data_IF_085953734819
#
_entry.id   IF_085953734819
#
_cell.length_a   1.000
_cell.length_b   1.000
_cell.length_c   1.000
_cell.angle_alpha   90.00
_cell.angle_beta   90.00
_cell.angle_gamma   90.00
#
_symmetry.space_group_name_H-M   'P 1'
#
loop_
_entity.id
_entity.type
_entity.pdbx_description
1 polymer ?
#
# COMPACT_ATOMS: atom_id res chain seq x y z
N UNK A 1 3.95 -22.93 1.50
CA UNK A 1 4.90 -22.60 0.36
C UNK A 1 4.49 -22.45 -0.72
N UNK A 2 5.28 -21.10 -1.07
CA UNK A 2 4.31 -21.07 -2.31
C UNK A 2 5.40 -21.18 -3.76
N UNK A 3 6.71 -21.64 -3.53
CA UNK A 3 7.16 -21.79 -4.29
C UNK A 3 6.95 -23.40 -5.20
N UNK A 4 6.07 -24.26 -4.89
CA UNK A 4 5.78 -25.23 -5.27
C UNK A 4 4.69 -24.88 -6.46
N UNK A 5 4.26 -23.15 -6.83
CA UNK A 5 3.03 -23.30 -7.75
C UNK A 5 3.95 -23.13 -8.88
N UNK A 6 3.44 -24.49 -10.57
CA UNK A 6 4.36 -24.56 -10.93
C UNK A 6 4.16 -23.65 -12.20
N UNK A 7 4.94 -22.26 -12.21
CA UNK A 7 5.04 -21.15 -12.58
C UNK A 7 6.42 -21.12 -12.81
N UNK A 8 6.75 -19.74 -14.09
CA UNK A 8 8.71 -19.69 -13.97
C UNK A 8 8.73 -18.83 -12.98
N UNK A 9 8.33 -18.00 -12.42
CA UNK A 9 8.26 -17.07 -10.93
C UNK A 9 8.94 -18.18 -9.88
N UNK A 10 10.25 -17.47 -9.65
CA UNK A 10 10.72 -17.80 -8.30
C UNK A 10 10.57 -17.19 -7.14
N UNK A 11 10.29 -18.03 -6.57
CA UNK A 11 10.21 -17.45 -4.76
C UNK A 11 10.81 -17.82 -3.69
N UNK A 12 11.10 -16.67 -3.20
CA UNK A 12 12.12 -16.17 -2.17
C UNK A 12 11.70 -16.35 -0.53
N UNK A 13 11.71 -16.95 0.38
CA UNK A 13 11.28 -16.29 1.72
C UNK A 13 12.56 -15.67 2.34
N UNK A 14 12.42 -14.39 3.22
CA UNK A 14 13.29 -13.96 4.27
C UNK A 14 12.52 -13.84 5.57
N UNK A 15 13.66 -13.63 6.44
CA UNK A 15 12.70 -13.49 8.04
C UNK A 15 13.80 -12.99 8.46
N UNK A 16 13.80 -12.12 9.54
CA UNK A 16 14.41 -11.47 10.49
C UNK A 16 13.91 -9.73 10.65
N UNK A 17 15.24 -9.12 11.24
CA UNK A 17 14.71 -7.87 11.07
C UNK A 17 15.22 -7.00 9.70
N UNK A 18 16.39 -7.54 9.02
CA UNK A 18 17.12 -7.27 7.89
C UNK A 18 16.45 -7.46 6.96
N UNK A 19 15.79 -6.36 6.35
CA UNK A 19 15.11 -6.64 5.05
C UNK A 19 16.24 -6.42 4.10
N UNK A 20 17.27 -6.55 4.17
CA UNK A 20 18.34 -5.70 3.04
C UNK A 20 18.01 -7.14 1.86
N UNK A 21 18.70 -8.36 1.95
CA UNK A 21 18.30 -9.86 1.79
C UNK A 21 16.82 -9.62 0.95
N UNK A 22 15.88 -9.22 1.17
CA UNK A 22 15.18 -9.36 0.41
C UNK A 22 14.34 -8.05 -0.91
N UNK A 23 15.71 -6.86 -0.37
CA UNK A 23 15.40 -6.17 -0.98
C UNK A 23 16.39 -5.28 -2.08
N UNK A 24 17.13 -6.24 -2.09
CA UNK A 24 18.64 -6.48 -3.23
C UNK A 24 17.98 -6.77 -4.49
N UNK A 25 18.17 -5.46 -5.60
CA UNK A 25 17.66 -5.85 -7.22
C UNK A 25 16.22 -5.52 -7.46
N UNK A 26 14.92 -5.16 -6.31
CA UNK A 26 14.20 -5.11 -6.28
C UNK A 26 13.65 -3.83 -6.89
N UNK A 27 13.09 -3.89 -7.61
CA UNK A 27 12.00 -3.08 -9.46
C UNK A 27 11.03 -2.26 -8.41
N UNK A 28 9.89 -3.03 -7.73
CA UNK A 28 8.54 -2.74 -6.77
C UNK A 28 8.91 -3.60 -5.55
N UNK A 29 8.16 -2.60 -4.90
CA UNK A 29 8.26 -2.93 -2.89
C UNK A 29 7.28 -3.19 -2.35
N UNK A 30 5.97 -3.87 -2.27
CA UNK A 30 4.73 -3.73 -1.50
C UNK A 30 4.90 -3.44 -0.04
N UNK A 31 4.67 -2.70 0.43
CA UNK A 31 4.53 -2.75 1.73
C UNK A 31 2.86 -3.41 2.46
N UNK A 32 3.01 -4.42 2.43
CA UNK A 32 1.39 -4.77 3.31
C UNK A 32 2.27 -4.85 4.75
N UNK A 33 3.00 -5.01 5.30
CA UNK A 33 3.38 -4.85 6.81
C UNK A 33 3.01 -3.55 7.90
N UNK A 34 2.45 -4.23 8.78
CA UNK A 34 1.22 -3.61 9.73
C UNK A 34 0.61 -4.47 10.57
N UNK A 35 0.57 -4.22 11.47
CA UNK A 35 -0.35 -4.29 12.76
C UNK A 35 -2.18 -4.12 12.33
N UNK A 36 -2.57 -5.59 12.19
CA UNK A 36 -4.30 -4.99 12.63
C UNK A 36 -4.93 -4.57 13.28
N UNK A 37 -5.89 -3.67 13.60
CA UNK A 37 -6.14 -3.54 14.93
C UNK A 37 -6.60 -4.38 16.04
N UNK A 38 -6.32 -4.33 17.09
CA UNK A 38 -6.42 -5.42 17.86
C UNK A 38 -7.86 -4.52 19.04
N UNK A 39 -8.92 -6.14 19.47
CA UNK A 39 -9.77 -5.54 20.54
C UNK A 39 -9.03 -4.35 21.59
N UNK A 40 -9.41 -3.05 21.84
CA UNK A 40 -9.02 -2.49 23.24
C UNK A 40 -7.73 -1.33 22.59
N UNK A 41 -7.63 -1.40 21.08
CA UNK A 41 -6.14 -1.00 20.29
C UNK A 41 -6.89 0.63 20.10
N UNK A 42 -6.75 1.87 20.46
CA UNK A 42 -6.95 2.92 20.06
C UNK A 42 -6.03 3.44 18.95
N UNK A 43 -6.84 4.06 18.19
CA UNK A 43 -6.74 4.88 16.95
C UNK A 43 -5.04 5.36 16.58
N UNK A 44 -4.66 5.89 17.29
CA UNK A 44 -3.39 6.78 17.75
C UNK A 44 -2.22 5.67 17.88
N UNK A 45 -2.31 4.27 18.84
CA UNK A 45 -1.80 3.17 18.75
C UNK A 45 -1.59 2.51 17.98
N UNK A 46 -2.02 2.38 17.00
CA UNK A 46 -2.39 2.08 15.77
C UNK A 46 -1.13 2.30 14.80
N UNK A 47 -1.92 3.30 14.89
CA UNK A 47 -0.79 4.83 13.93
C UNK A 47 0.17 4.43 14.62
N UNK A 48 1.00 5.23 16.19
CA UNK A 48 2.35 4.89 16.05
C UNK A 48 3.34 3.77 16.08
N UNK A 49 2.31 2.95 16.04
CA UNK A 49 2.75 1.19 15.67
C UNK A 49 3.42 1.46 13.89
N UNK A 50 2.58 1.57 13.44
CA UNK A 50 2.28 1.51 11.88
C UNK A 50 3.46 2.38 11.11
N UNK A 51 3.76 3.71 11.66
CA UNK A 51 4.86 4.51 11.37
C UNK A 51 5.66 4.20 11.70
N UNK A 52 6.40 3.55 12.76
CA UNK A 52 7.37 3.09 13.38
C UNK A 52 7.92 2.10 12.24
N UNK A 53 7.23 0.99 11.70
CA UNK A 53 6.85 -0.35 10.75
C UNK A 53 7.48 0.17 9.98
N UNK A 54 6.76 1.31 9.30
CA UNK A 54 6.70 2.43 7.82
C UNK A 54 8.62 2.99 7.44
N UNK A 55 8.60 3.57 8.98
CA UNK A 55 9.86 4.27 9.13
C UNK A 55 11.00 3.51 8.81
N UNK A 56 10.85 2.19 9.50
CA UNK A 56 12.10 1.59 9.74
C UNK A 56 12.40 0.73 8.18
N UNK A 57 11.25 0.48 7.84
CA UNK A 57 11.22 -0.51 6.19
C UNK A 57 12.10 0.29 4.91
N UNK A 58 11.47 1.67 5.33
CA UNK A 58 11.18 2.85 4.25
C UNK A 58 12.78 2.94 4.38
N UNK A 59 13.54 3.10 5.62
CA UNK A 59 14.84 3.62 5.72
C UNK A 59 16.42 2.39 5.07
N UNK A 60 15.38 1.13 5.48
CA UNK A 60 15.81 -0.41 4.62
C UNK A 60 16.16 0.07 2.95
N UNK A 61 14.29 0.34 2.66
CA UNK A 61 14.53 0.24 0.95
C UNK A 61 15.27 1.33 0.48
N UNK A 62 15.70 2.67 1.20
CA UNK A 62 16.10 3.94 0.83
C UNK A 62 17.87 3.76 0.40
N UNK A 63 18.25 2.58 1.42
CA UNK A 63 19.56 2.25 1.64
C UNK A 63 19.63 1.34 0.36
N UNK A 64 18.55 0.14 0.28
CA UNK A 64 19.18 -1.18 -0.63
C UNK A 64 18.62 -1.47 -2.08
N UNK A 65 17.56 -0.44 -2.05
CA UNK A 65 17.03 -0.28 -3.36
C UNK A 65 15.92 1.21 -3.63
N UNK A 66 17.00 2.15 -3.84
CA UNK A 66 16.10 3.84 -3.63
C UNK A 66 15.37 4.04 -5.13
N UNK A 67 15.81 3.18 -6.11
CA UNK A 67 15.23 3.38 -7.20
C UNK A 67 13.86 2.92 -7.58
N UNK A 68 13.32 1.60 -6.21
CA UNK A 68 12.02 0.57 -6.36
C UNK A 68 10.71 1.94 -6.74
N UNK A 69 9.88 1.49 -7.11
CA UNK A 69 8.56 1.77 -7.16
C UNK A 69 8.03 1.54 -5.87
N UNK A 70 7.98 2.00 -4.88
CA UNK A 70 7.26 1.98 -3.39
C UNK A 70 5.67 1.72 -3.36
N UNK A 71 4.99 0.67 -3.06
CA UNK A 71 3.53 0.82 -2.62
C UNK A 71 3.41 0.29 -1.54
N UNK A 72 2.44 1.50 -0.86
CA UNK A 72 2.11 1.80 0.72
C UNK A 72 0.94 0.83 0.99
N UNK A 73 1.04 -0.08 1.41
CA UNK A 73 -0.84 -0.74 1.67
C UNK A 73 -0.99 -0.79 2.98
N UNK A 74 0.05 -0.57 4.05
CA UNK A 74 0.16 -0.41 5.39
C UNK A 74 -1.03 0.71 5.71
N UNK A 75 -2.02 0.69 6.63
CA UNK A 75 -3.06 1.58 7.44
C UNK A 75 -2.27 2.25 8.40
N UNK A 76 -2.74 3.96 8.40
CA UNK A 76 -3.80 4.21 7.65
C UNK A 76 -2.59 5.02 6.49
N UNK A 77 -2.87 4.66 4.91
CA UNK A 77 -2.63 5.12 3.91
C UNK A 77 -2.41 6.55 3.69
N UNK A 78 -2.84 7.32 4.19
CA UNK A 78 -3.16 8.76 4.61
C UNK A 78 -2.03 9.53 5.21
N UNK A 79 -1.54 8.66 5.92
CA UNK A 79 -0.38 9.07 6.71
C UNK A 79 0.90 8.52 6.21
N UNK A 80 0.74 7.03 6.33
CA UNK A 80 1.89 6.10 6.37
C UNK A 80 2.92 6.52 4.99
N UNK A 81 1.86 7.16 3.68
CA UNK A 81 2.54 7.69 2.45
C UNK A 81 3.58 8.69 2.73
N UNK A 82 3.05 9.98 3.53
CA UNK A 82 3.28 11.02 3.99
C UNK A 82 4.62 10.47 4.60
N UNK A 83 4.65 9.59 5.88
CA UNK A 83 5.83 9.58 6.69
C UNK A 83 6.96 8.83 5.57
N UNK A 84 6.88 8.05 4.70
CA UNK A 84 7.59 7.40 3.46
C UNK A 84 8.36 8.36 2.75
N UNK A 85 7.80 9.71 2.26
CA UNK A 85 8.12 10.37 1.70
C UNK A 85 9.21 11.13 2.31
N UNK A 86 9.05 11.64 3.38
CA UNK A 86 9.98 12.45 4.20
C UNK A 86 11.35 11.52 4.98
N UNK A 87 10.67 9.81 5.13
CA UNK A 87 12.15 9.41 5.42
C UNK A 87 12.88 9.36 4.19
N UNK A 88 12.34 9.48 3.28
CA UNK A 88 13.34 9.11 1.43
C UNK A 88 14.01 10.49 1.33
N UNK A 89 12.98 11.26 1.69
CA UNK A 89 13.47 13.17 1.76
C UNK A 89 14.81 13.23 2.50
N UNK A 90 14.59 12.77 3.98
CA UNK A 90 16.27 12.43 4.43
C UNK A 90 17.04 11.30 4.09
N UNK A 91 16.69 11.10 3.47
CA UNK A 91 17.63 10.14 2.65
C UNK A 91 18.36 10.37 1.48
N UNK A 92 17.66 11.45 0.73
CA UNK A 92 18.17 12.10 -0.07
C UNK A 92 17.88 11.61 -1.35
N UNK A 93 16.71 10.32 -1.60
CA UNK A 93 16.43 9.98 -2.48
C UNK A 93 15.17 9.53 -2.90
N UNK A 94 14.29 10.77 -2.47
CA UNK A 94 12.92 10.95 -3.03
C UNK A 94 12.21 11.03 -3.99
N UNK A 95 11.93 9.98 -4.71
CA UNK A 95 11.19 10.46 -6.14
C UNK A 95 9.55 10.55 -6.53
N UNK A 96 8.77 11.52 -6.61
CA UNK A 96 7.76 11.87 -6.24
C UNK A 96 7.05 10.70 -7.26
N UNK A 97 7.51 10.49 -8.50
CA UNK A 97 6.56 9.60 -9.13
C UNK A 97 6.86 7.84 -9.25
N UNK A 98 7.14 7.40 -8.08
CA UNK A 98 8.11 6.15 -7.45
C UNK A 98 6.98 5.36 -6.45
N UNK A 99 6.84 6.50 -5.10
CA UNK A 99 6.19 6.78 -3.83
C UNK A 99 4.44 7.04 -4.01
N UNK A 100 3.89 5.37 -3.97
CA UNK A 100 2.54 6.09 -3.93
C UNK A 100 1.83 5.03 -2.80
N UNK A 101 0.84 5.28 -2.28
CA UNK A 101 -0.43 4.84 -1.82
C UNK A 101 -1.46 3.74 -2.17
N UNK A 102 -1.89 2.30 -1.94
CA UNK A 102 -2.18 1.61 -2.85
C UNK A 102 -3.64 1.90 -2.00
N UNK A 103 -4.72 2.84 -2.81
CA UNK A 103 -6.29 2.89 -2.75
C UNK A 103 -7.60 1.99 -3.64
N UNK A 104 -6.42 0.93 -4.47
CA UNK A 104 -7.67 0.15 -4.79
C UNK A 104 -8.53 -0.46 -4.85
N UNK A 105 -8.66 -0.56 -3.54
CA UNK A 105 -9.62 -1.51 -2.84
C UNK A 105 -11.06 -0.61 -2.87
N UNK A 106 -10.78 0.84 -2.97
CA UNK A 106 -11.76 1.45 -2.44
C UNK A 106 -12.05 1.54 -3.77
N UNK A 107 -12.00 1.44 -4.68
CA UNK A 107 -12.44 1.30 -6.56
C UNK A 107 -13.09 -0.05 -6.71
N UNK A 108 -12.62 -1.00 -6.14
CA UNK A 108 -13.27 -2.25 -6.14
C UNK A 108 -14.89 -2.45 -5.47
N UNK A 109 -14.37 -2.14 -4.43
CA UNK A 109 -15.77 -1.64 -3.85
C UNK A 109 -16.50 -0.75 -4.14
N UNK A 110 -16.46 0.35 -4.93
CA UNK A 110 -17.59 1.14 -5.32
C UNK A 110 -18.19 0.73 -6.88
N UNK A 111 -17.10 -0.08 -7.32
CA UNK A 111 -17.51 -0.76 -9.03
C UNK A 111 -18.57 -1.72 -8.50
N UNK A 112 -18.33 -2.66 -7.55
CA UNK A 112 -19.33 -3.57 -7.17
C UNK A 112 -20.20 -3.39 -6.69
N UNK A 113 -20.09 -2.10 -5.62
CA UNK A 113 -21.75 -1.56 -5.29
C UNK A 113 -22.45 -0.95 -6.36
N UNK A 114 -22.09 -0.01 -6.87
CA UNK A 114 -22.93 0.10 -8.29
C UNK A 114 -23.23 -0.61 -9.48
N UNK A 115 -22.49 -1.95 -9.86
CA UNK A 115 -22.61 -2.97 -10.69
C UNK A 115 -24.13 -3.47 -10.12
N UNK A 116 -23.76 -3.67 -8.81
CA UNK A 116 -25.10 -4.43 -8.02
C UNK A 116 -26.22 -3.88 -8.21
N UNK A 117 -26.27 -2.63 -7.89
CA UNK A 117 -27.55 -1.46 -7.87
C UNK A 117 -27.81 -1.49 -9.40
N UNK A 118 -26.86 -1.74 -10.09
CA UNK A 118 -27.50 -1.45 -11.33
C UNK A 118 -27.82 -2.66 -12.52
N UNK A 119 -27.62 -4.06 -11.56
CA UNK A 119 -27.56 -5.27 -11.96
C UNK A 119 -26.56 -5.85 -12.95
N UNK A 120 -25.45 -5.24 -13.18
CA UNK A 120 -24.29 -5.76 -13.99
C UNK A 120 -23.32 -6.13 -13.48
N UNK A 121 -22.45 -6.77 -14.24
CA UNK A 121 -21.30 -7.58 -13.51
C UNK A 121 -20.27 -6.94 -13.14
N UNK A 122 -19.98 -6.78 -12.04
CA UNK A 122 -18.69 -5.51 -11.63
C UNK A 122 -17.42 -5.42 -12.18
N UNK A 123 -16.89 -6.22 -13.16
CA UNK A 123 -15.86 -5.95 -14.02
C UNK A 123 -16.55 -5.21 -15.43
N UNK A 124 -17.79 -4.35 -15.74
CA UNK A 124 -18.32 -4.01 -16.86
C UNK A 124 -18.53 -2.11 -15.82
N UNK A 125 -18.10 -2.41 -14.62
CA UNK A 125 -18.69 -0.85 -14.03
C UNK A 125 -16.80 -0.69 -13.69
N UNK A 126 -16.34 0.48 -14.16
CA UNK A 126 -15.50 1.16 -13.40
C UNK A 126 -15.90 2.67 -12.46
N UNK A 127 -15.57 2.81 -11.22
CA UNK A 127 -16.32 3.94 -10.48
C UNK A 127 -14.70 4.75 -9.96
N UNK A 128 -14.14 5.79 -10.56
CA UNK A 128 -13.34 6.70 -10.24
C UNK A 128 -13.48 6.85 -9.07
N UNK A 129 -12.47 6.66 -7.38
CA UNK A 129 -12.66 6.92 -6.33
C UNK A 129 -10.92 8.07 -6.50
N UNK A 130 -11.66 9.24 -5.56
CA UNK A 130 -10.26 10.05 -5.17
C UNK A 130 -10.43 10.38 -3.54
N UNK A 131 -9.19 11.37 -3.26
CA UNK A 131 -9.21 11.64 -1.52
C UNK A 131 -8.34 11.05 -1.20
N UNK A 132 -8.81 9.92 -0.29
CA UNK A 132 -7.98 9.39 0.67
C UNK A 132 -8.29 7.82 1.14
N UNK A 133 -8.20 6.99 1.66
CA UNK A 133 -8.37 5.75 2.45
C UNK A 133 -8.79 5.34 3.67
N UNK A 134 -9.59 6.76 3.67
CA UNK A 134 -10.07 6.76 5.29
C UNK A 134 -11.43 7.68 5.35
N UNK A 135 -12.45 6.51 5.84
CA UNK A 135 -13.49 7.45 6.00
C UNK A 135 -14.46 8.10 5.00
N UNK A 136 -14.73 9.74 5.06
CA UNK A 136 -15.28 10.38 4.64
C UNK A 136 -13.94 10.81 3.79
N UNK A 137 -12.54 10.55 3.71
CA UNK A 137 -11.51 10.90 2.66
C UNK A 137 -11.87 9.98 1.47
N UNK A 138 -12.49 9.04 1.35
CA UNK A 138 -12.98 8.06 0.15
C UNK A 138 -13.77 8.89 -0.60
N UNK A 139 -14.34 9.15 -1.81
CA UNK A 139 -14.78 9.71 -2.69
C UNK A 139 -15.56 9.15 -3.84
N UNK A 140 -15.82 8.55 -4.06
CA UNK A 140 -16.49 7.84 -5.17
C UNK A 140 -17.29 9.22 -6.19
N UNK A 141 -16.87 9.06 -7.65
CA UNK A 141 -17.13 9.79 -8.50
C UNK A 141 -18.54 9.46 -9.06
N UNK A 142 -19.65 9.15 -8.52
CA UNK A 142 -20.61 8.62 -9.45
C UNK A 142 -20.94 9.31 -10.57
N UNK A 143 -21.27 10.47 -10.79
CA UNK A 143 -21.18 11.69 -11.66
C UNK A 143 -20.15 10.96 -13.28
N UNK A 144 -18.73 10.23 -13.10
CA UNK A 144 -18.59 9.84 -13.92
C UNK A 144 -18.63 8.21 -14.20
N UNK A 145 -19.77 7.40 -13.82
CA UNK A 145 -19.75 6.35 -14.06
C UNK A 145 -20.24 6.34 -15.64
N UNK A 146 -19.76 5.84 -16.90
CA UNK A 146 -20.04 4.99 -18.16
C UNK A 146 -21.42 5.33 -18.36
#
# INVERSE_FOLDING_TARGET
>A
DLSHIPTDVKIKGFSGEDATPALEGADVVLMSAGVARKPGMDRSDLFNVNAGIVRNLVSQIARTCPNACIGIITNPVNTTVAIAAEVLKQAGVYNKDKLFGVTTLDIIRSSTFVAELKGKQPQAIDVPVIGGHSGVTILPLLSQIP
#
